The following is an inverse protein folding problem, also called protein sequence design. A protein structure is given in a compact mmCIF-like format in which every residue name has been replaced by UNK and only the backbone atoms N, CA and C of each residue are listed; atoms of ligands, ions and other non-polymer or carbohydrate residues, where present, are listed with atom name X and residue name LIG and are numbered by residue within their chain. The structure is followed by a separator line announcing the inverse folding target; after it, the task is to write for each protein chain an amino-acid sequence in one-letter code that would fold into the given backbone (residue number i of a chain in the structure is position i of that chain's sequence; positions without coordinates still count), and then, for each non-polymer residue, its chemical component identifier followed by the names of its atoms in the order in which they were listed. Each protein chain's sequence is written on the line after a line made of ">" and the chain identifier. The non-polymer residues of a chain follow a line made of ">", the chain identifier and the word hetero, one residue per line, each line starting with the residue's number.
data_IF_645277983232
#
_entry.id   IF_645277983232
#
_cell.length_a   1.000
_cell.length_b   1.000
_cell.length_c   1.000
_cell.angle_alpha   90.00
_cell.angle_beta   90.00
_cell.angle_gamma   90.00
#
_symmetry.space_group_name_H-M   'P 1'
#
loop_
_entity.id
_entity.type
_entity.pdbx_description
1 polymer ?
#
# COMPACT_ATOMS: atom_id res chain seq x y z
N UNK A 1 -42.83 -14.97 1.77
CA UNK A 1 -42.94 -13.55 1.74
C UNK A 1 -42.26 -13.22 0.47
N UNK A 2 -42.82 -11.86 -0.10
CA UNK A 2 -42.61 -11.41 -1.42
C UNK A 2 -41.83 -11.05 -1.91
N UNK A 3 -40.90 -10.83 -3.12
CA UNK A 3 -39.61 -10.43 -3.68
C UNK A 3 -39.89 -8.55 -3.79
N UNK A 4 -40.94 -8.45 -3.76
CA UNK A 4 -40.89 -6.76 -3.76
C UNK A 4 -40.99 -6.21 -2.18
N UNK A 5 -41.42 -7.03 -1.32
CA UNK A 5 -41.56 -6.39 -0.07
C UNK A 5 -39.88 -6.30 0.31
N UNK A 6 -39.55 -7.38 -0.02
CA UNK A 6 -37.67 -7.79 0.12
C UNK A 6 -37.01 -6.35 -0.54
N UNK A 7 -37.13 -6.44 -1.95
CA UNK A 7 -36.61 -5.16 -2.57
C UNK A 7 -36.95 -4.07 -1.91
N UNK A 8 -38.23 -3.56 -1.76
CA UNK A 8 -38.59 -2.30 -0.60
C UNK A 8 -37.84 -2.12 0.74
N UNK A 9 -37.54 -3.19 1.45
CA UNK A 9 -36.80 -3.41 2.51
C UNK A 9 -35.19 -3.27 1.88
N UNK A 10 -34.81 -3.90 0.94
CA UNK A 10 -33.23 -3.27 0.93
C UNK A 10 -33.20 -1.59 0.61
N UNK A 11 -33.68 -1.21 -0.57
CA UNK A 11 -33.52 -0.14 -0.67
C UNK A 11 -33.82 1.14 0.42
N UNK A 12 -34.93 0.91 1.44
CA UNK A 12 -34.94 1.71 2.63
C UNK A 12 -34.08 1.64 3.27
N UNK A 13 -33.19 0.52 3.63
CA UNK A 13 -32.43 0.49 4.70
C UNK A 13 -30.54 0.76 4.32
N UNK A 14 -30.88 0.45 2.83
CA UNK A 14 -29.61 0.87 2.14
C UNK A 14 -28.71 2.64 2.68
N UNK A 15 -29.59 3.30 2.39
CA UNK A 15 -29.05 4.50 3.22
C UNK A 15 -28.53 4.88 4.31
N UNK A 16 -29.20 3.80 5.23
CA UNK A 16 -28.59 3.44 6.65
C UNK A 16 -27.36 3.33 6.99
N UNK A 17 -26.62 3.12 6.09
CA UNK A 17 -25.28 2.67 5.99
C UNK A 17 -24.58 4.00 5.71
N UNK A 18 -23.65 3.76 6.72
CA UNK A 18 -22.69 5.28 6.77
C UNK A 18 -21.46 4.79 5.87
N UNK A 19 -20.88 4.29 4.83
CA UNK A 19 -19.67 4.08 4.40
C UNK A 19 -19.01 4.84 3.75
N UNK A 20 -18.03 4.57 3.41
CA UNK A 20 -16.78 6.13 2.26
C UNK A 20 -17.53 6.20 1.36
N UNK A 21 -18.05 5.19 0.46
CA UNK A 21 -18.32 5.35 -0.76
C UNK A 21 -19.10 3.99 -1.48
N UNK A 22 -19.69 4.01 -2.42
CA UNK A 22 -20.43 3.41 -3.15
C UNK A 22 -19.98 1.50 -3.71
N UNK A 23 -19.05 1.36 -3.99
CA UNK A 23 -17.82 -0.52 -3.62
C UNK A 23 -18.64 -0.93 -3.13
N UNK A 24 -18.95 -0.74 -1.91
CA UNK A 24 -19.52 -2.04 -1.14
C UNK A 24 -21.37 -1.93 -1.38
N UNK A 25 -21.84 -0.93 -2.10
CA UNK A 25 -23.42 -0.89 -2.15
C UNK A 25 -23.86 -2.54 -2.45
N UNK A 26 -23.27 -3.43 -3.24
CA UNK A 26 -23.90 -4.62 -3.79
C UNK A 26 -23.60 -5.30 -2.61
N UNK A 27 -22.62 -5.23 -1.57
CA UNK A 27 -22.78 -6.52 -0.90
C UNK A 27 -23.51 -5.94 0.51
N UNK A 28 -23.75 -4.63 0.87
CA UNK A 28 -24.86 -4.19 1.93
C UNK A 28 -26.36 -5.02 1.49
N UNK A 29 -26.63 -4.56 -0.16
CA UNK A 29 -28.33 -5.43 -0.63
C UNK A 29 -28.01 -6.58 -0.72
N UNK A 30 -26.90 -7.54 -1.01
CA UNK A 30 -26.65 -9.01 -0.69
C UNK A 30 -27.27 -9.20 0.63
N UNK A 31 -26.50 -8.43 1.91
CA UNK A 31 -26.63 -9.14 3.07
C UNK A 31 -28.11 -8.57 3.90
N UNK A 32 -28.66 -7.29 3.59
CA UNK A 32 -30.29 -6.80 3.86
C UNK A 32 -30.92 -7.90 3.35
N UNK A 33 -30.64 -8.81 1.73
CA UNK A 33 -31.50 -9.80 1.10
C UNK A 33 -31.14 -10.70 2.11
N UNK A 34 -29.99 -11.20 2.65
CA UNK A 34 -30.34 -12.55 3.70
C UNK A 34 -30.74 -12.39 4.47
N UNK A 35 -30.70 -10.60 5.44
CA UNK A 35 -31.65 -10.86 6.65
C UNK A 35 -33.12 -10.92 6.75
N UNK A 36 -33.55 -10.31 5.31
CA UNK A 36 -34.93 -10.46 5.59
C UNK A 36 -35.20 -12.06 5.15
N UNK A 37 -34.61 -12.90 4.71
CA UNK A 37 -34.82 -14.17 4.19
C UNK A 37 -34.55 -14.72 5.51
N UNK A 38 -33.54 -14.60 6.19
CA UNK A 38 -33.18 -15.31 7.73
C UNK A 38 -34.65 -15.21 8.67
N UNK A 39 -35.69 -14.33 8.45
CA UNK A 39 -36.60 -13.85 9.09
C UNK A 39 -36.51 -12.32 10.10
N UNK A 40 -35.45 -11.72 9.57
CA UNK A 40 -35.08 -10.14 10.33
C UNK A 40 -36.72 -9.34 9.86
N UNK A 41 -37.44 -9.23 10.89
CA UNK A 41 -38.42 -8.16 11.24
C UNK A 41 -38.27 -6.89 10.21
N UNK A 42 -38.74 -6.98 8.76
CA UNK A 42 -38.36 -6.05 7.69
C UNK A 42 -38.85 -4.38 8.48
N UNK A 43 -39.90 -4.47 9.45
CA UNK A 43 -40.20 -2.71 9.72
C UNK A 43 -39.37 -2.56 10.81
N UNK A 44 -37.93 -3.19 11.74
CA UNK A 44 -37.52 -2.45 11.97
C UNK A 44 -36.53 -2.38 10.82
N UNK A 45 -35.57 -1.08 10.97
CA UNK A 45 -34.21 -0.65 10.38
C UNK A 45 -32.85 -1.62 10.74
N UNK A 46 -32.25 -1.38 9.88
CA UNK A 46 -30.72 -2.13 9.74
C UNK A 46 -30.06 -0.98 9.79
N UNK A 47 -28.55 -1.24 10.15
CA UNK A 47 -27.87 0.23 10.77
C UNK A 47 -26.30 -0.57 10.06
N UNK A 48 -25.57 0.12 9.69
CA UNK A 48 -24.60 -0.22 9.80
C UNK A 48 -22.98 0.86 9.18
N UNK A 49 -21.78 0.59 8.85
CA UNK A 49 -20.91 1.67 8.98
C UNK A 49 -19.57 0.98 8.71
N UNK A 50 -18.67 1.93 8.11
CA UNK A 50 -17.34 1.73 8.19
C UNK A 50 -16.38 1.53 8.89
N UNK A 51 -15.98 0.58 9.52
CA UNK A 51 -14.98 0.16 10.74
C UNK A 51 -13.77 -0.45 10.61
N UNK A 52 -12.89 0.43 10.42
CA UNK A 52 -11.27 -0.34 10.28
C UNK A 52 -11.18 -0.98 9.02
N UNK A 53 -11.15 -0.79 7.82
CA UNK A 53 -11.12 -0.68 7.02
C UNK A 53 -12.60 -1.78 5.68
N UNK A 54 -13.39 -2.10 7.09
CA UNK A 54 -14.71 -2.98 6.91
C UNK A 54 -15.77 -2.93 6.73
N UNK A 55 -16.80 -3.57 6.72
CA UNK A 55 -17.98 -3.24 6.68
C UNK A 55 -18.82 -3.75 8.46
N UNK A 56 -19.12 -2.82 8.90
CA UNK A 56 -20.31 -3.17 9.87
C UNK A 56 -21.30 -3.25 10.14
N UNK A 57 -21.96 -4.04 10.79
CA UNK A 57 -23.72 -4.09 10.77
C UNK A 57 -23.77 -4.29 12.15
N UNK A 58 -25.07 -3.46 12.59
CA UNK A 58 -25.63 -3.51 14.21
C UNK A 58 -26.85 -4.28 14.12
N UNK A 59 -27.35 -5.06 14.55
CA UNK A 59 -28.41 -5.85 14.81
C UNK A 59 -27.97 -6.95 16.18
N UNK A 60 -29.37 -6.98 16.69
CA UNK A 60 -29.58 -7.22 17.38
C UNK A 60 -31.30 -8.00 17.62
N UNK A 61 -31.81 -9.53 17.98
CA UNK A 61 -32.93 -10.07 17.74
C UNK A 61 -32.80 -10.23 19.63
N UNK A 62 -34.22 -10.70 20.39
CA UNK A 62 -34.06 -11.80 21.71
C UNK A 62 -34.64 -13.52 20.98
N UNK A 63 -34.56 -13.31 19.95
CA UNK A 63 -34.66 -15.01 19.15
C UNK A 63 -32.95 -15.05 19.62
N UNK A 64 -32.46 -15.88 19.78
CA UNK A 64 -31.12 -16.58 19.71
C UNK A 64 -31.15 -17.30 18.57
N UNK A 65 -31.52 -17.96 18.29
CA UNK A 65 -31.70 -18.84 16.65
C UNK A 65 -31.69 -17.30 15.48
N UNK A 66 -32.42 -17.16 15.71
CA UNK A 66 -32.48 -15.85 14.76
C UNK A 66 -30.86 -14.99 14.90
N UNK A 67 -30.27 -14.70 16.01
CA UNK A 67 -29.24 -13.74 16.65
C UNK A 67 -28.49 -14.82 15.91
N UNK A 68 -28.05 -15.87 16.07
CA UNK A 68 -26.84 -16.73 15.33
C UNK A 68 -26.91 -16.93 13.85
N UNK A 69 -28.34 -16.85 13.15
CA UNK A 69 -28.29 -17.04 11.64
C UNK A 69 -27.76 -15.40 10.89
N UNK A 70 -28.07 -14.35 11.85
CA UNK A 70 -28.22 -13.26 11.88
C UNK A 70 -26.11 -12.38 11.62
N UNK A 71 -25.13 -13.09 12.70
CA UNK A 71 -24.20 -13.66 13.13
C UNK A 71 -23.37 -13.77 12.12
N UNK A 72 -23.80 -14.82 11.52
CA UNK A 72 -23.02 -15.68 10.34
C UNK A 72 -23.04 -15.01 8.98
N UNK A 73 -24.09 -14.45 8.72
CA UNK A 73 -24.46 -13.63 7.91
C UNK A 73 -23.43 -11.81 7.55
N UNK A 74 -23.63 -11.30 8.79
CA UNK A 74 -22.72 -10.28 9.32
C UNK A 74 -21.13 -10.63 8.86
N UNK A 75 -20.60 -12.00 9.59
CA UNK A 75 -19.21 -12.07 9.72
C UNK A 75 -19.03 -12.34 8.07
N UNK A 76 -19.91 -13.13 7.36
CA UNK A 76 -19.18 -13.25 5.72
C UNK A 76 -19.36 -12.09 5.22
N UNK A 77 -20.18 -10.87 5.04
CA UNK A 77 -20.13 -9.92 4.81
C UNK A 77 -19.11 -8.65 5.53
N UNK A 78 -18.72 -8.61 6.69
CA UNK A 78 -17.31 -8.22 6.89
C UNK A 78 -15.93 -9.05 6.35
N UNK A 79 -16.45 -10.21 6.01
CA UNK A 79 -14.86 -10.63 5.34
C UNK A 79 -15.03 -10.56 4.22
N UNK A 80 -16.19 -10.20 3.36
CA UNK A 80 -15.98 -10.14 1.91
C UNK A 80 -15.63 -8.55 1.71
N UNK A 81 -16.18 -8.06 2.78
CA UNK A 81 -15.92 -6.29 2.58
C UNK A 81 -14.24 -5.49 2.62
N UNK A 82 -13.67 -6.73 3.51
CA UNK A 82 -12.37 -6.24 3.32
C UNK A 82 -11.52 -7.37 2.35
N UNK A 83 -11.50 -7.88 1.49
CA UNK A 83 -11.68 -7.83 0.24
C UNK A 83 -12.62 -7.82 -0.95
N UNK A 84 -13.26 -5.88 -0.85
CA UNK A 84 -13.78 -5.47 -1.79
C UNK A 84 -13.48 -4.22 -1.51
N UNK A 85 -12.70 -3.11 -3.03
CA UNK A 85 -12.68 -2.34 -3.31
C UNK A 85 -13.94 -1.25 -2.56
N UNK A 86 -13.72 0.17 -1.57
CA UNK A 86 -14.88 0.20 -0.85
C UNK A 86 -15.44 1.30 -1.74
N UNK A 87 -14.46 1.91 -2.74
CA UNK A 87 -14.86 2.89 -3.88
C UNK A 87 -15.42 2.75 -5.01
N UNK A 88 -14.95 1.25 -5.84
CA UNK A 88 -15.61 0.67 -7.00
C UNK A 88 -15.89 -0.42 -6.84
N UNK A 89 -15.98 -1.40 -5.98
CA UNK A 89 -16.47 -2.95 -5.75
C UNK A 89 -15.33 -3.90 -6.61
N UNK A 90 -14.38 -3.96 -6.84
CA UNK A 90 -13.26 -4.31 -7.31
C UNK A 90 -12.92 -5.05 -6.29
N UNK A 91 -12.07 -6.33 -6.32
CA UNK A 91 -11.18 -6.97 -5.40
C UNK A 91 -10.31 -6.00 -5.64
N UNK A 92 -10.32 -5.85 -3.98
CA UNK A 92 -9.24 -4.79 -2.69
C UNK A 92 -8.68 -5.78 -1.96
N UNK A 93 -7.63 -4.98 -1.22
CA UNK A 93 -6.90 -5.68 0.31
C UNK A 93 -7.54 -4.32 1.16
N UNK A 94 -7.16 -5.00 2.37
CA UNK A 94 -6.60 -3.77 3.62
C UNK A 94 -5.39 -3.29 3.35
N UNK A 95 -5.20 -1.79 3.55
CA UNK A 95 -4.52 -0.48 3.30
C UNK A 95 -4.80 0.23 4.57
N UNK A 96 -3.77 0.83 4.90
CA UNK A 96 -3.03 1.88 5.55
C UNK A 96 -2.90 3.52 5.06
N UNK A 97 -3.52 4.23 4.52
CA UNK A 97 -3.39 5.80 4.27
C UNK A 97 -3.74 6.73 5.18
N UNK A 98 -2.43 7.23 5.65
CA UNK A 98 -2.03 8.45 6.46
C UNK A 98 -3.02 8.15 8.17
N UNK A 99 -2.68 6.52 8.27
CA UNK A 99 -2.57 6.19 9.86
C UNK A 99 -4.31 5.55 9.61
N UNK A 100 -5.10 5.71 8.73
CA UNK A 100 -6.62 5.27 8.38
C UNK A 100 -6.47 3.78 7.59
N UNK A 101 -7.07 2.71 8.14
CA UNK A 101 -7.53 1.54 7.59
C UNK A 101 -8.41 1.37 6.32
N UNK A 102 -7.85 1.05 5.31
CA UNK A 102 -9.55 1.23 4.28
C UNK A 102 -9.03 0.08 3.66
N UNK A 103 -9.98 -0.46 2.85
CA UNK A 103 -10.17 -1.33 1.85
C UNK A 103 -10.33 -0.58 0.51
N UNK A 104 -8.95 -0.85 -0.48
CA UNK A 104 -9.04 -0.15 -1.55
C UNK A 104 -8.26 -1.21 -2.92
N UNK A 105 -8.58 -1.21 -4.39
CA UNK A 105 -8.03 -1.69 -5.42
C UNK A 105 -6.71 -1.07 -5.48
N UNK A 106 -5.89 -1.67 -5.61
CA UNK A 106 -4.51 -1.03 -6.03
C UNK A 106 -4.69 0.28 -6.81
N UNK A 107 -5.19 0.49 -7.75
CA UNK A 107 -5.75 1.82 -8.61
C UNK A 107 -6.06 2.76 -7.66
N UNK A 108 -7.01 2.53 -6.75
CA UNK A 108 -7.88 4.02 -5.76
C UNK A 108 -6.84 4.08 -4.42
N UNK A 109 -5.65 2.82 -4.12
CA UNK A 109 -4.57 3.41 -3.37
C UNK A 109 -3.64 4.32 -4.23
N UNK A 110 -3.51 4.00 -5.37
CA UNK A 110 -2.56 4.91 -6.14
C UNK A 110 -3.33 6.45 -5.90
N UNK A 111 -4.17 6.78 -6.34
CA UNK A 111 -4.69 7.90 -6.78
C UNK A 111 -4.59 8.86 -5.18
N UNK A 112 -4.49 7.80 -4.00
CA UNK A 112 -4.12 8.28 -2.89
C UNK A 112 -3.08 8.42 -2.36
N UNK A 113 -1.88 7.36 -2.67
CA UNK A 113 -0.88 7.41 -2.46
C UNK A 113 0.14 8.03 -3.47
N UNK A 114 0.38 9.48 -3.22
CA UNK A 114 0.95 10.23 -4.40
C UNK A 114 2.72 9.51 -5.17
N UNK A 115 2.24 9.41 -6.55
CA UNK A 115 4.01 9.42 -6.78
C UNK A 115 4.36 10.75 -6.74
N UNK A 116 6.05 11.00 -6.51
CA UNK A 116 6.49 12.00 -7.25
C UNK A 116 6.99 11.86 -8.57
N UNK A 117 7.03 13.47 -9.08
CA UNK A 117 6.86 13.40 -10.44
C UNK A 117 8.08 15.07 -10.52
N UNK A 118 9.22 14.95 -11.33
CA UNK A 118 9.49 15.82 -11.59
C UNK A 118 9.81 16.04 -13.08
N UNK A 119 8.94 17.42 -13.46
CA UNK A 119 9.02 17.59 -15.24
C UNK A 119 10.15 18.28 -15.62
N UNK A 120 10.21 18.32 -16.35
CA UNK A 120 11.08 19.37 -17.31
C UNK A 120 11.38 20.73 -17.26
N UNK A 121 10.53 20.92 -16.31
CA UNK A 121 10.93 22.37 -15.66
C UNK A 121 11.27 22.21 -14.27
N UNK A 122 11.39 21.64 -13.62
CA UNK A 122 12.05 21.19 -12.53
C UNK A 122 11.11 21.42 -11.31
N UNK A 123 9.67 21.25 -11.34
CA UNK A 123 8.41 21.35 -10.35
C UNK A 123 8.24 19.54 -9.85
N UNK A 124 8.60 19.73 -9.01
CA UNK A 124 8.13 18.73 -7.90
C UNK A 124 6.62 18.51 -7.71
N UNK A 125 5.95 17.85 -8.53
CA UNK A 125 4.45 17.33 -8.45
C UNK A 125 4.02 15.78 -7.66
N UNK A 126 3.10 16.20 -7.10
CA UNK A 126 1.99 15.24 -6.16
C UNK A 126 0.54 14.94 -7.30
N UNK A 127 0.78 14.23 -7.73
CA UNK A 127 -1.03 13.81 -8.34
C UNK A 127 -1.02 15.05 -9.11
N UNK A 128 -0.39 15.08 -10.23
CA UNK A 128 -0.18 16.64 -11.17
C UNK A 128 -0.64 17.95 -10.32
N UNK A 129 -0.40 17.93 -9.25
CA UNK A 129 -0.16 18.92 -8.68
C UNK A 129 1.19 19.86 -8.43
N UNK A 130 1.28 20.76 -8.72
CA UNK A 130 3.03 21.43 -8.31
C UNK A 130 2.91 21.78 -6.75
N UNK A 131 4.00 21.05 -6.24
CA UNK A 131 4.44 21.26 -4.84
C UNK A 131 4.73 22.29 -4.70
N UNK A 132 6.62 22.40 -5.43
CA UNK A 132 7.56 23.04 -5.65
C UNK A 132 8.26 23.05 -6.58
N UNK A 133 8.76 24.46 -6.80
CA UNK A 133 9.85 23.99 -8.14
C UNK A 133 11.48 23.95 -7.28
N UNK A 134 12.05 23.18 -7.79
CA UNK A 134 13.68 23.17 -7.15
C UNK A 134 14.32 24.34 -7.41
N UNK A 135 14.10 25.16 -7.93
CA UNK A 135 14.72 26.39 -8.27
C UNK A 135 14.74 27.46 -7.26
N UNK A 136 13.70 26.79 -6.57
CA UNK A 136 13.07 27.65 -5.19
C UNK A 136 13.77 26.94 -4.05
N UNK A 137 14.44 26.42 -3.83
CA UNK A 137 15.06 25.65 -2.42
C UNK A 137 16.03 26.47 -2.42
N UNK A 138 16.59 26.46 -1.08
CA UNK A 138 17.33 27.46 -1.24
C UNK A 138 18.46 26.70 0.10
N UNK A 139 17.90 25.37 0.99
CA UNK A 139 18.69 24.47 1.24
C UNK A 139 17.71 22.99 1.39
N UNK A 140 18.96 22.27 1.38
CA UNK A 140 18.44 20.69 1.92
C UNK A 140 19.15 20.18 3.02
N UNK A 141 18.11 19.22 3.82
CA UNK A 141 18.83 19.09 4.62
C UNK A 141 18.16 17.47 4.78
N UNK A 142 19.03 16.40 5.44
CA UNK A 142 18.92 15.04 5.13
C UNK A 142 18.47 14.70 6.38
N UNK A 143 17.83 13.36 6.53
CA UNK A 143 17.23 12.72 7.96
C UNK A 143 17.28 10.81 7.58
N UNK A 144 18.29 10.22 9.11
CA UNK A 144 17.48 8.86 8.90
C UNK A 144 18.69 8.01 7.97
N UNK A 145 19.74 8.61 7.70
CA UNK A 145 20.95 7.86 6.35
C UNK A 145 19.91 7.50 5.01
N UNK A 146 19.56 9.17 4.39
CA UNK A 146 19.03 8.92 3.24
C UNK A 146 17.81 8.30 3.11
N UNK A 147 16.98 8.37 3.95
CA UNK A 147 15.55 8.01 4.01
C UNK A 147 14.76 8.91 3.94
N UNK A 148 15.24 10.57 4.19
CA UNK A 148 14.09 11.80 4.68
C UNK A 148 14.83 12.89 3.83
N UNK A 149 14.48 13.63 3.76
CA UNK A 149 14.57 15.05 2.90
C UNK A 149 14.20 15.97 3.00
N UNK A 150 14.67 16.83 4.12
CA UNK A 150 13.60 18.10 3.84
C UNK A 150 13.95 19.46 3.30
N UNK A 151 13.14 20.23 2.49
CA UNK A 151 13.76 21.37 1.38
C UNK A 151 13.07 22.58 1.97
N UNK A 152 13.85 23.47 1.99
CA UNK A 152 13.12 24.84 2.60
C UNK A 152 13.50 26.16 1.45
N UNK A 153 12.22 26.93 1.24
CA UNK A 153 12.26 27.98 0.59
C UNK A 153 12.23 29.50 0.94
N UNK A 154 12.48 30.03 0.69
CA UNK A 154 12.35 31.79 1.05
C UNK A 154 11.00 32.20 0.88
N UNK A 155 10.05 31.77 0.68
CA UNK A 155 8.26 32.39 0.40
C UNK A 155 8.02 31.04 1.64
N UNK A 156 7.59 32.55 2.46
CA UNK A 156 7.03 31.87 4.07
C UNK A 156 7.53 31.38 5.19
N UNK A 157 8.82 30.71 5.12
CA UNK A 157 9.62 29.60 5.51
C UNK A 157 8.67 28.25 5.16
N UNK A 158 8.09 28.22 4.31
CA UNK A 158 7.64 26.83 4.28
C UNK A 158 8.57 25.32 4.15
N UNK A 159 8.54 24.41 4.60
CA UNK A 159 9.10 23.22 4.73
C UNK A 159 8.39 22.21 3.83
N UNK A 160 9.18 21.34 2.73
CA UNK A 160 8.65 20.62 2.23
C UNK A 160 9.62 18.95 2.77
N UNK A 161 8.78 18.16 3.20
CA UNK A 161 9.12 16.46 3.21
C UNK A 161 8.57 15.83 2.64
N UNK A 162 10.09 14.94 1.81
CA UNK A 162 9.90 13.64 1.21
C UNK A 162 10.21 12.86 1.72
N UNK A 163 9.91 11.53 1.71
CA UNK A 163 10.63 10.16 2.48
C UNK A 163 10.74 8.81 1.47
N UNK A 164 11.93 7.90 1.49
CA UNK A 164 11.88 6.68 0.86
C UNK A 164 10.54 5.72 0.31
N UNK A 165 9.70 6.08 1.00
CA UNK A 165 8.78 5.21 0.95
C UNK A 165 7.51 6.08 -0.36
N UNK A 166 7.92 7.15 -0.41
CA UNK A 166 7.51 7.46 -2.13
C UNK A 166 8.29 7.39 -3.63
N UNK A 167 7.71 6.51 -4.14
CA UNK A 167 8.31 6.10 -5.58
C UNK A 167 9.02 7.75 -6.49
N UNK A 168 10.26 7.48 -6.70
CA UNK A 168 11.24 8.52 -7.06
C UNK A 168 11.84 9.37 -5.65
N UNK A 169 11.27 9.10 -4.94
CA UNK A 169 12.44 10.02 -3.35
C UNK A 169 13.72 9.50 -4.15
N UNK A 170 14.53 8.57 -4.29
CA UNK A 170 15.72 8.71 -4.86
C UNK A 170 16.48 9.41 -5.70
N UNK A 171 15.32 9.54 -6.94
CA UNK A 171 15.59 10.24 -8.26
C UNK A 171 15.47 11.96 -7.67
N UNK A 172 14.38 12.46 -7.08
CA UNK A 172 14.66 13.27 -6.55
C UNK A 172 15.49 14.10 -5.71
N UNK A 173 16.07 12.81 -4.82
CA UNK A 173 17.27 13.35 -4.03
C UNK A 173 18.81 13.56 -5.23
N UNK A 174 19.30 12.58 -6.17
CA UNK A 174 19.91 12.84 -7.01
C UNK A 174 19.71 14.23 -7.71
N UNK A 175 18.19 14.83 -8.34
CA UNK A 175 17.98 15.94 -8.77
C UNK A 175 18.13 17.04 -8.29
N UNK A 176 18.20 17.11 -6.93
CA UNK A 176 18.63 18.53 -5.78
C UNK A 176 20.09 19.09 -5.87
N UNK A 177 20.44 20.09 -6.39
CA UNK A 177 21.28 20.63 -6.40
C UNK A 177 22.23 19.97 -5.13
N UNK A 178 23.45 19.27 -5.44
CA UNK A 178 24.91 19.03 -4.29
C UNK A 178 24.95 20.69 -3.07
N UNK A 179 25.36 21.24 -4.04
CA UNK A 179 25.11 22.82 -3.02
C UNK A 179 24.43 23.26 -1.75
N UNK A 180 23.38 23.02 -1.96
CA UNK A 180 22.09 23.26 -1.21
C UNK A 180 21.80 22.30 -0.34
N UNK A 181 23.03 21.09 -0.06
CA UNK A 181 22.88 20.25 1.02
C UNK A 181 24.24 20.74 1.99
N UNK A 182 24.48 20.70 3.53
CA UNK A 182 25.73 20.69 4.38
C UNK A 182 26.78 19.80 3.68
N UNK A 183 27.73 20.63 4.04
CA UNK A 183 29.43 20.12 3.34
C UNK A 183 29.44 18.83 3.59
N UNK A 184 29.33 18.32 5.39
CA UNK A 184 29.60 17.18 5.10
C UNK A 184 28.70 16.05 4.75
N UNK A 185 27.46 16.27 4.11
CA UNK A 185 27.18 15.73 3.66
C UNK A 185 26.83 15.36 1.85
N UNK A 186 27.43 16.51 1.09
CA UNK A 186 27.28 16.54 -0.02
C UNK A 186 28.28 15.18 -0.47
N UNK A 187 29.46 15.03 0.44
CA UNK A 187 30.34 13.45 -0.38
C UNK A 187 29.31 12.43 -0.04
N UNK A 188 28.72 12.38 1.16
CA UNK A 188 27.97 11.12 1.22
C UNK A 188 27.25 11.14 0.28
N UNK A 189 26.32 12.10 -0.30
CA UNK A 189 25.41 11.82 -0.80
C UNK A 189 26.04 11.47 -2.46
N UNK A 190 27.17 11.76 -2.84
CA UNK A 190 27.64 11.75 -4.41
C UNK A 190 28.01 10.36 -4.12
N UNK A 191 28.48 10.14 -2.98
CA UNK A 191 29.14 8.38 -2.96
C UNK A 191 28.03 7.55 -2.95
N UNK A 192 26.93 7.71 -2.46
CA UNK A 192 25.65 6.69 -2.49
C UNK A 192 25.19 6.45 -3.99
N UNK A 193 25.40 7.48 -4.74
CA UNK A 193 24.44 7.37 -6.36
C UNK A 193 26.11 6.97 -7.49
N UNK A 194 27.37 6.86 -6.94
CA UNK A 194 28.33 6.94 -7.84
C UNK A 194 28.49 5.08 -7.34
N UNK A 195 28.18 4.65 -6.25
CA UNK A 195 28.41 3.05 -5.99
C UNK A 195 27.53 2.83 -5.65
N UNK A 196 26.52 2.71 -6.49
CA UNK A 196 25.50 1.62 -6.59
C UNK A 196 26.04 0.26 -7.32
N UNK A 197 25.95 -0.86 -6.49
CA UNK A 197 25.87 -2.42 -7.05
C UNK A 197 24.30 -2.89 -7.48
N UNK A 198 24.64 -4.12 -8.24
CA UNK A 198 23.21 -4.62 -8.57
C UNK A 198 22.44 -5.21 -7.63
N UNK A 199 21.65 -5.51 -7.19
CA UNK A 199 20.41 -6.32 -6.45
C UNK A 199 20.24 -7.45 -7.17
N UNK A 200 20.54 -8.48 -6.42
CA UNK A 200 20.29 -9.80 -7.61
C UNK A 200 18.68 -10.07 -6.39
N UNK A 201 18.05 -9.64 -5.72
CA UNK A 201 16.98 -9.64 -4.72
C UNK A 201 15.85 -8.63 -5.98
N UNK A 202 15.98 -7.68 -6.28
CA UNK A 202 14.79 -6.92 -7.22
C UNK A 202 15.30 -6.94 -8.74
N UNK A 203 16.60 -6.95 -8.95
CA UNK A 203 17.12 -6.71 -10.00
C UNK A 203 17.25 -5.70 -10.43
N UNK A 204 17.40 -4.82 -9.74
CA UNK A 204 17.82 -3.33 -9.81
C UNK A 204 19.23 -2.58 -9.20
N UNK A 205 19.82 -1.73 -9.48
CA UNK A 205 21.25 -1.20 -9.31
C UNK A 205 21.11 0.09 -8.22
N UNK A 206 20.83 -0.58 -7.36
CA UNK A 206 20.05 0.55 -5.67
C UNK A 206 20.87 -0.59 -4.96
N UNK A 207 21.79 -1.26 -4.29
CA UNK A 207 22.67 -1.52 -3.68
C UNK A 207 23.51 -0.82 -3.05
N UNK A 208 23.68 -0.10 -1.53
CA UNK A 208 24.33 0.95 -1.27
C UNK A 208 24.99 0.34 0.16
N UNK A 209 26.30 0.10 0.14
CA UNK A 209 27.12 -0.46 1.38
C UNK A 209 26.11 -1.85 1.42
N UNK A 210 25.42 -2.13 2.68
CA UNK A 210 24.72 -3.81 2.86
C UNK A 210 23.58 -3.82 2.61
N UNK A 211 22.55 -2.99 2.08
CA UNK A 211 20.98 -3.08 1.64
C UNK A 211 20.52 -2.49 0.23
N UNK A 212 19.88 -2.93 -0.24
CA UNK A 212 19.12 -2.36 -1.32
C UNK A 212 18.18 -0.90 -1.16
N UNK A 213 18.38 0.30 -1.63
CA UNK A 213 17.85 1.80 -1.83
C UNK A 213 16.09 1.31 -2.06
N UNK A 214 16.11 0.06 -2.52
CA UNK A 214 14.77 -0.05 -3.32
C UNK A 214 13.93 -1.41 -3.06
N UNK A 215 14.28 -2.30 -2.42
CA UNK A 215 13.42 -3.05 -1.86
C UNK A 215 13.88 -3.82 -0.45
N UNK A 216 14.83 -2.70 0.19
CA UNK A 216 15.28 -2.76 1.90
C UNK A 216 15.58 -4.04 2.09
N UNK A 217 16.00 -5.20 1.16
CA UNK A 217 16.60 -6.05 2.00
C UNK A 217 18.43 -6.09 1.94
N UNK A 218 18.74 -7.01 2.85
CA UNK A 218 20.69 -6.99 3.30
C UNK A 218 20.85 -7.91 1.94
N UNK A 219 21.88 -7.20 1.50
CA UNK A 219 22.77 -8.13 0.51
C UNK A 219 23.25 -9.26 1.33
N UNK A 220 23.27 -10.57 1.08
CA UNK A 220 23.63 -11.85 1.32
C UNK A 220 25.20 -11.64 1.52
N UNK A 221 25.53 -11.85 2.73
CA UNK A 221 26.75 -11.65 3.06
C UNK A 221 27.20 -13.40 3.83
N UNK A 222 28.52 -13.83 4.09
CA UNK A 222 28.70 -14.88 5.35
C UNK A 222 28.84 -14.80 6.39
N UNK A 223 27.68 -14.15 7.23
CA UNK A 223 28.04 -14.01 8.22
C UNK A 223 27.23 -15.61 8.81
N UNK A 224 27.16 -15.94 10.66
CA UNK A 224 26.56 -17.06 10.49
C UNK A 224 24.96 -17.08 10.15
N UNK A 225 24.69 -15.60 10.29
CA UNK A 225 22.92 -15.96 10.97
C UNK A 225 22.76 -16.41 9.29
N UNK A 226 22.78 -15.91 8.83
CA UNK A 226 22.72 -16.41 6.87
C UNK A 226 23.30 -17.70 6.33
N UNK A 227 24.17 -18.08 6.95
CA UNK A 227 24.32 -20.09 6.92
C UNK A 227 23.34 -20.85 7.59
N UNK A 228 23.36 -20.25 8.93
CA UNK A 228 21.98 -20.79 9.96
C UNK A 228 21.13 -20.76 8.99
N UNK A 229 20.32 -20.30 8.88
CA UNK A 229 19.18 -19.80 8.44
C UNK A 229 18.72 -20.57 6.73
N UNK A 230 19.34 -20.06 6.15
CA UNK A 230 19.60 -20.24 4.16
C UNK A 230 20.30 -21.49 4.27
N UNK A 231 21.37 -21.85 4.72
CA UNK A 231 21.99 -22.40 4.08
C UNK A 231 22.95 -22.01 2.98
N UNK A 232 22.31 -21.68 1.78
CA UNK A 232 23.04 -21.24 0.62
C UNK A 232 22.47 -19.52 0.25
N UNK A 233 23.44 -18.86 -0.55
CA UNK A 233 22.66 -17.95 -0.76
C UNK A 233 21.48 -17.05 -1.89
N UNK A 234 21.24 -18.94 -2.52
CA UNK A 234 20.30 -18.78 -3.60
C UNK A 234 18.76 -18.94 -2.71
N UNK A 235 19.03 -19.56 -1.79
CA UNK A 235 17.62 -20.06 -0.96
C UNK A 235 17.10 -18.90 -0.19
N UNK A 236 18.16 -17.94 0.48
CA UNK A 236 17.98 -16.75 0.70
C UNK A 236 17.63 -15.74 -0.35
N UNK A 237 18.17 -15.29 -1.61
CA UNK A 237 17.44 -14.23 -2.16
C UNK A 237 16.41 -15.22 -2.68
N UNK A 238 16.13 -16.30 -2.96
CA UNK A 238 14.24 -16.94 -3.71
C UNK A 238 13.67 -16.67 -3.01
N UNK A 239 13.35 -16.67 -1.26
CA UNK A 239 12.97 -16.14 -0.14
C UNK A 239 12.54 -14.82 -0.39
N UNK A 240 13.36 -13.64 -0.45
CA UNK A 240 13.29 -12.69 -0.31
C UNK A 240 12.53 -12.11 -2.23
N UNK A 241 12.50 -12.74 -2.82
CA UNK A 241 12.23 -12.81 -4.40
C UNK A 241 10.55 -13.02 -3.68
N UNK A 242 10.59 -13.85 -3.46
CA UNK A 242 8.69 -14.32 -3.32
C UNK A 242 8.07 -13.81 -1.82
N UNK A 243 8.77 -12.96 -1.04
CA UNK A 243 8.30 -11.88 0.09
C UNK A 243 7.41 -10.50 -0.89
N UNK A 244 8.80 -10.26 -1.88
CA UNK A 244 8.75 -9.08 -2.67
C UNK A 244 6.99 -9.43 -3.71
N UNK A 245 7.33 -10.68 -3.87
CA UNK A 245 6.37 -10.89 -4.82
C UNK A 245 4.40 -11.00 -4.05
N UNK A 246 4.83 -11.76 -3.19
CA UNK A 246 3.59 -11.79 -2.10
C UNK A 246 3.08 -10.72 -1.69
N UNK A 247 3.93 -9.68 -1.44
CA UNK A 247 3.30 -8.21 -1.21
C UNK A 247 1.98 -7.91 -1.20
N UNK A 248 1.63 -8.03 0.89
CA UNK A 248 0.14 -8.25 0.58
C UNK A 248 -0.47 -6.47 0.26
N UNK A 249 0.81 -5.67 0.66
CA UNK A 249 0.40 -4.29 0.12
C UNK A 249 0.10 -3.85 -1.26
N UNK A 250 0.49 -4.94 -2.47
CA UNK A 250 0.97 -4.33 -3.31
C UNK A 250 2.47 -3.14 -3.75
N UNK A 251 2.93 -2.76 -2.46
CA UNK A 251 3.87 -2.17 -2.46
C UNK A 251 4.66 -2.43 -3.41
N UNK A 252 5.58 -3.10 -4.45
CA UNK A 252 5.94 -3.00 -5.75
C UNK A 252 5.07 -3.26 -6.83
N UNK A 253 3.85 -3.47 -6.61
CA UNK A 253 3.21 -2.42 -7.56
C UNK A 253 2.99 -1.23 -7.66
N UNK A 254 3.07 -0.50 -6.65
CA UNK A 254 3.18 0.89 -6.22
C UNK A 254 4.43 1.60 -6.93
N UNK A 255 5.60 0.94 -6.63
CA UNK A 255 7.06 1.10 -7.12
C UNK A 255 7.70 1.06 -8.77
N UNK A 256 6.53 0.75 -9.54
CA UNK A 256 6.89 0.10 -10.69
C UNK A 256 7.00 1.80 -11.28
N UNK A 257 6.39 2.86 -10.54
CA UNK A 257 6.33 4.42 -11.33
C UNK A 257 7.81 4.89 -10.92
N UNK A 258 8.72 3.96 -9.95
CA UNK A 258 9.95 3.95 -9.50
C UNK A 258 11.03 4.47 -10.73
N UNK A 259 11.63 5.60 -10.99
CA UNK A 259 12.87 5.56 -11.81
C UNK A 259 13.90 6.03 -11.32
N UNK A 260 14.01 6.01 -10.27
CA UNK A 260 15.64 5.89 -9.17
C UNK A 260 16.41 5.20 -9.86
N UNK A 261 16.33 4.09 -10.16
CA UNK A 261 16.93 3.20 -10.51
C UNK A 261 17.17 2.20 -11.87
N UNK A 262 18.36 1.97 -11.96
CA UNK A 262 18.36 1.23 -13.54
C UNK A 262 18.09 -0.52 -13.15
N UNK A 263 17.16 -1.32 -14.30
CA UNK A 263 16.87 -2.30 -14.45
C UNK A 263 17.92 -3.57 -14.89
N UNK A 264 18.88 -4.25 -14.09
CA UNK A 264 19.59 -4.94 -14.82
C UNK A 264 19.11 -5.82 -16.04
N UNK A 265 19.85 -6.47 -16.95
CA UNK A 265 19.50 -6.95 -17.96
C UNK A 265 19.90 -8.21 -17.72
N UNK A 266 20.28 -9.04 -16.98
CA UNK A 266 20.37 -9.91 -16.42
C UNK A 266 20.23 -10.72 -14.91
N UNK A 267 19.18 -9.59 -14.66
CA UNK A 267 18.05 -10.05 -13.48
C UNK A 267 17.95 -11.59 -13.91
N UNK A 268 17.42 -12.48 -12.65
CA UNK A 268 16.89 -14.19 -12.69
C UNK A 268 15.97 -13.94 -11.53
N UNK A 269 14.81 -14.47 -11.59
CA UNK A 269 13.74 -14.94 -10.92
C UNK A 269 14.16 -16.51 -9.98
N UNK A 270 14.39 -17.00 -9.06
CA UNK A 270 14.86 -17.91 -9.17
C UNK A 270 13.65 -18.97 -8.12
N UNK A 271 12.42 -18.51 -8.29
CA UNK A 271 11.46 -19.08 -7.77
C UNK A 271 10.32 -19.58 -9.02
N UNK A 272 9.52 -20.03 -9.35
CA UNK A 272 8.60 -20.99 -9.86
C UNK A 272 7.06 -20.59 -9.12
N UNK A 273 6.01 -20.44 -9.93
CA UNK A 273 4.47 -20.20 -9.39
C UNK A 273 4.52 -21.22 -8.44
N UNK A 274 5.35 -22.58 -8.39
CA UNK A 274 4.82 -23.49 -7.42
C UNK A 274 5.29 -23.43 -6.15
N UNK A 275 6.94 -22.54 -5.99
CA UNK A 275 7.57 -22.35 -4.99
C UNK A 275 6.66 -21.53 -4.02
N UNK A 276 6.02 -20.38 -4.71
CA UNK A 276 5.16 -19.13 -4.42
C UNK A 276 4.10 -19.60 -3.34
N UNK A 277 3.97 -20.83 -4.18
CA UNK A 277 1.89 -21.21 -3.86
C UNK A 277 2.34 -21.65 -2.60
N UNK A 278 3.31 -22.62 -2.59
CA UNK A 278 4.13 -23.81 -1.15
C UNK A 278 4.40 -22.56 0.04
N UNK A 279 5.10 -21.49 -0.53
CA UNK A 279 5.07 -20.54 0.50
C UNK A 279 3.92 -19.68 1.08
N UNK A 280 3.22 -19.22 0.16
CA UNK A 280 2.15 -18.79 0.70
C UNK A 280 1.13 -19.49 2.28
N UNK A 281 1.28 -20.77 2.03
CA UNK A 281 0.73 -21.81 2.95
C UNK A 281 1.55 -22.04 4.30
N UNK A 282 3.18 -21.52 4.38
CA UNK A 282 3.85 -21.16 5.10
C UNK A 282 3.35 -20.14 6.15
N UNK A 283 2.45 -19.05 5.85
CA UNK A 283 2.61 -17.87 6.23
C UNK A 283 0.91 -17.87 6.83
N UNK A 284 0.07 -18.35 6.13
CA UNK A 284 -1.48 -18.44 6.23
C UNK A 284 -1.86 -19.97 6.62
#
# INVERSE_FOLDING_TARGET
>A
MNKEEISLFVERNLTNFSVNSTGWEQLIRKLLFEFAIAGWNMNHRVFGKEKFGGLRCYTYSEDETLNNKLKAIKDKYSELSVKTCEICGSEGKMRTIDSWQTTLCLNHFLEQQPILEIDYKQNIRRNNTIILNIRNIIKADLEYDFQRVWLYTEEQGETFYFSWQEPNYYLLLKTIPLSLFPEDRRNEISMLFQSLDGCEICGHKAVYQKSCLRCHNEQWNESGYFIENYGEKSNYIKECQMDIFMDEEDYEKYFIYDRSFEKLSGYQILFSSDDLREYEKLLF
#
